data_IF_569460199157
#
_entry.id   IF_569460199157
#
_cell.length_a   1.000
_cell.length_b   1.000
_cell.length_c   1.000
_cell.angle_alpha   90.00
_cell.angle_beta   90.00
_cell.angle_gamma   90.00
#
_symmetry.space_group_name_H-M   'P 1'
#
loop_
_entity.id
_entity.type
_entity.pdbx_description
1 polymer ?
#
# COMPACT_ATOMS: atom_id res chain seq x y z
N UNK A 1 18.51 -16.21 -10.65
CA UNK A 1 17.04 -15.22 -9.66
C UNK A 1 17.25 -15.32 -8.51
N UNK A 2 18.11 -13.65 -7.97
CA UNK A 2 17.73 -13.85 -6.61
C UNK A 2 16.50 -13.31 -6.05
N UNK A 3 16.46 -13.07 -4.57
CA UNK A 3 15.47 -12.78 -3.84
C UNK A 3 14.69 -11.81 -4.41
N UNK A 4 15.76 -10.70 -4.93
CA UNK A 4 15.17 -9.24 -5.23
C UNK A 4 14.77 -9.33 -6.38
N UNK A 5 15.07 -10.39 -7.32
CA UNK A 5 14.42 -10.40 -8.68
C UNK A 5 12.83 -10.40 -8.49
N UNK A 6 12.76 -11.12 -7.52
CA UNK A 6 11.19 -11.48 -7.52
C UNK A 6 10.33 -10.26 -6.93
N UNK A 7 10.87 -9.37 -6.18
CA UNK A 7 10.54 -7.99 -5.18
C UNK A 7 10.34 -7.02 -6.55
N UNK A 8 11.31 -6.48 -7.22
CA UNK A 8 11.78 -5.57 -8.05
C UNK A 8 11.39 -5.85 -9.22
N UNK A 9 10.91 -5.12 -10.18
CA UNK A 9 10.88 -4.64 -11.65
C UNK A 9 12.46 -5.02 -12.19
N UNK A 10 12.04 -6.11 -13.35
CA UNK A 10 13.64 -5.94 -14.74
C UNK A 10 13.90 -5.07 -14.69
N UNK A 11 15.40 -5.35 -14.13
CA UNK A 11 16.51 -4.06 -14.18
C UNK A 11 16.75 -3.97 -15.36
N UNK A 12 17.51 -2.41 -16.72
CA UNK A 12 17.49 -2.23 -17.47
C UNK A 12 18.94 -1.50 -17.43
N UNK A 13 19.59 -1.68 -18.61
CA UNK A 13 20.81 -0.42 -18.31
C UNK A 13 20.86 0.67 -18.51
N UNK A 14 20.22 1.39 -18.81
CA UNK A 14 19.82 2.66 -19.05
C UNK A 14 18.67 3.47 -17.62
N UNK A 15 18.46 2.70 -16.58
CA UNK A 15 18.00 3.14 -15.44
C UNK A 15 19.32 3.73 -14.32
N UNK A 16 18.21 4.61 -14.00
CA UNK A 16 19.25 5.08 -13.07
C UNK A 16 19.18 4.74 -11.62
N UNK A 17 19.86 4.68 -10.94
CA UNK A 17 20.54 4.08 -9.38
C UNK A 17 20.54 5.14 -8.24
N UNK A 18 19.84 5.56 -7.17
CA UNK A 18 19.84 6.34 -6.37
C UNK A 18 20.31 6.04 -4.52
N UNK A 19 20.87 6.35 -3.81
CA UNK A 19 20.75 6.24 -2.27
C UNK A 19 19.85 7.56 -1.77
N UNK A 20 18.50 7.18 -1.43
CA UNK A 20 18.28 8.75 -0.37
C UNK A 20 18.01 8.52 0.70
N UNK A 21 18.26 10.46 1.29
CA UNK A 21 18.80 10.52 2.56
C UNK A 21 16.73 10.52 3.59
N UNK A 22 16.52 9.95 4.26
CA UNK A 22 15.20 9.70 5.05
C UNK A 22 15.69 10.32 6.33
N UNK A 23 14.56 10.84 6.61
CA UNK A 23 14.10 11.27 8.35
C UNK A 23 15.38 12.49 8.87
N UNK A 24 16.11 13.36 7.73
CA UNK A 24 17.06 14.04 7.45
C UNK A 24 16.33 15.22 8.92
N UNK A 25 17.14 15.75 9.86
CA UNK A 25 16.15 16.86 10.39
C UNK A 25 16.92 18.00 10.02
N UNK A 26 16.04 19.33 9.69
CA UNK A 26 17.13 20.55 9.10
C UNK A 26 16.27 21.83 10.52
N UNK A 27 17.18 22.56 11.60
CA UNK A 27 16.48 23.69 12.32
C UNK A 27 15.27 23.09 13.24
N UNK A 28 15.78 21.82 13.76
CA UNK A 28 14.47 21.31 14.82
C UNK A 28 13.05 20.61 13.63
N UNK A 29 13.36 20.57 12.16
CA UNK A 29 11.61 20.38 11.15
C UNK A 29 12.55 19.21 10.47
N UNK A 30 11.32 17.94 10.10
CA UNK A 30 12.05 17.28 9.02
C UNK A 30 12.37 17.88 7.78
N UNK A 31 12.90 17.52 7.37
CA UNK A 31 13.40 17.88 6.23
C UNK A 31 13.11 16.75 4.55
N UNK A 32 13.06 15.33 5.58
CA UNK A 32 12.68 14.33 4.58
C UNK A 32 11.58 13.65 5.38
N UNK A 33 10.30 13.24 4.96
CA UNK A 33 9.61 12.05 5.76
C UNK A 33 10.48 11.13 5.62
N UNK A 34 9.98 10.35 6.91
CA UNK A 34 10.35 9.23 7.07
C UNK A 34 9.42 7.89 6.47
N UNK A 35 9.15 7.94 5.49
CA UNK A 35 8.48 7.42 4.61
C UNK A 35 9.50 6.20 3.56
N UNK A 36 9.28 4.81 3.92
CA UNK A 36 9.74 4.16 3.04
C UNK A 36 9.20 4.14 1.37
N UNK A 37 7.91 4.60 1.56
CA UNK A 37 7.19 4.59 0.11
C UNK A 37 7.03 5.85 -0.27
N UNK A 38 8.05 6.60 0.03
CA UNK A 38 8.14 8.09 -0.60
C UNK A 38 8.93 8.92 -0.48
N UNK A 39 9.71 10.00 -1.21
CA UNK A 39 10.94 11.00 -1.52
C UNK A 39 10.20 12.08 -2.24
N UNK A 40 10.47 13.28 -1.03
CA UNK A 40 9.69 14.54 -1.59
C UNK A 40 11.02 15.35 -1.57
N UNK A 41 11.17 16.20 -2.64
CA UNK A 41 12.61 17.13 -3.01
C UNK A 41 11.94 18.02 -3.86
N UNK A 42 12.88 19.20 -3.88
CA UNK A 42 12.47 20.49 -4.29
C UNK A 42 13.36 20.71 -6.34
N UNK A 43 12.66 20.53 -7.27
CA UNK A 43 13.28 20.15 -8.86
C UNK A 43 13.98 22.17 -8.63
N UNK A 44 13.91 23.14 -7.71
CA UNK A 44 15.11 23.86 -8.15
C UNK A 44 16.40 23.95 -7.82
N UNK A 45 16.55 22.67 -6.71
CA UNK A 45 17.69 22.46 -6.22
C UNK A 45 18.20 20.67 -6.78
N UNK A 46 17.95 20.12 -6.92
CA UNK A 46 17.37 18.74 -7.43
C UNK A 46 16.74 17.85 -8.15
N UNK A 47 17.23 17.69 -9.78
CA UNK A 47 16.09 17.40 -10.87
C UNK A 47 16.68 16.09 -11.30
N UNK A 48 17.13 15.40 -10.65
CA UNK A 48 17.93 13.88 -11.53
C UNK A 48 17.02 12.92 -11.35
N UNK A 49 16.48 12.66 -10.24
CA UNK A 49 15.59 11.85 -10.01
C UNK A 49 14.46 11.78 -11.14
N UNK A 50 14.25 10.69 -11.56
CA UNK A 50 13.11 10.10 -12.81
C UNK A 50 12.37 8.76 -12.54
N UNK A 51 11.37 8.83 -12.86
CA UNK A 51 10.08 7.72 -12.98
C UNK A 51 11.04 7.03 -13.46
N UNK A 52 10.67 5.27 -13.04
CA UNK A 52 11.52 4.08 -13.22
C UNK A 52 13.39 4.05 -12.92
N UNK A 53 13.54 4.52 -11.71
CA UNK A 53 14.94 4.56 -11.18
C UNK A 53 14.50 3.33 -9.90
N UNK A 54 16.00 2.74 -9.76
CA UNK A 54 15.87 2.39 -8.43
C UNK A 54 16.27 2.83 -7.25
N UNK A 55 15.56 3.09 -6.11
CA UNK A 55 16.36 3.39 -4.97
C UNK A 55 16.56 2.99 -3.66
N UNK A 56 17.05 3.42 -2.96
CA UNK A 56 17.66 2.57 -1.69
C UNK A 56 17.31 4.14 -0.41
N UNK A 57 17.31 3.40 0.49
CA UNK A 57 16.71 4.75 1.72
C UNK A 57 17.48 4.71 2.58
N UNK A 58 18.39 5.50 2.74
CA UNK A 58 19.40 5.88 4.06
C UNK A 58 19.01 6.53 4.97
N UNK A 59 19.20 6.29 6.33
CA UNK A 59 19.07 7.22 7.57
C UNK A 59 20.30 7.79 7.44
N UNK A 60 21.02 9.33 7.25
CA UNK A 60 21.89 10.00 7.74
C UNK A 60 22.41 9.77 8.70
N UNK A 61 23.89 9.95 9.17
CA UNK A 61 24.74 9.54 10.28
C UNK A 61 24.29 10.28 11.50
N UNK A 62 23.49 11.90 11.17
CA UNK A 62 23.32 12.94 11.84
C UNK A 62 21.96 12.68 12.55
N UNK A 63 21.39 11.01 12.20
CA UNK A 63 19.75 11.02 13.24
C UNK A 63 20.02 9.51 13.96
N UNK A 64 21.50 9.04 13.79
CA UNK A 64 21.68 7.84 14.43
C UNK A 64 22.37 8.28 16.16
N UNK A 65 21.83 7.56 16.91
CA UNK A 65 22.21 7.91 18.50
C UNK A 65 23.99 7.38 18.51
N UNK A 66 24.74 6.42 17.50
CA UNK A 66 25.89 6.20 17.60
C UNK A 66 26.44 6.88 16.09
N UNK A 67 26.01 7.91 15.90
CA UNK A 67 26.82 9.19 14.67
C UNK A 67 27.04 8.44 13.46
N UNK A 68 26.57 6.83 13.26
CA UNK A 68 26.49 6.08 11.87
C UNK A 68 25.31 6.40 11.06
N UNK A 69 25.25 5.73 9.89
CA UNK A 69 24.36 6.03 8.51
C UNK A 69 24.33 4.31 8.58
N UNK A 70 22.97 4.19 8.09
CA UNK A 70 22.39 2.65 7.60
C UNK A 70 21.29 2.89 6.39
N UNK A 71 21.61 1.77 6.00
CA UNK A 71 20.65 1.94 4.68
C UNK A 71 19.82 0.33 5.09
N UNK A 72 18.69 0.86 5.16
CA UNK A 72 17.61 0.03 5.75
C UNK A 72 16.61 -0.26 4.32
N UNK A 73 16.32 0.47 3.33
CA UNK A 73 15.02 -0.37 2.63
C UNK A 73 15.19 0.04 1.18
N UNK A 74 14.56 -0.04 0.25
CA UNK A 74 14.79 0.53 -0.77
C UNK A 74 13.57 0.11 -1.83
N UNK A 75 13.44 0.39 -2.97
CA UNK A 75 12.03 0.35 -3.63
C UNK A 75 12.36 0.87 -5.48
N UNK A 76 11.62 1.46 -6.19
CA UNK A 76 11.42 1.53 -7.23
C UNK A 76 10.57 3.07 -7.42
N UNK A 77 10.92 3.75 -8.40
CA UNK A 77 10.33 5.08 -8.38
C UNK A 77 9.34 4.89 -9.51
N UNK A 78 8.04 4.68 -9.22
CA UNK A 78 6.61 4.48 -10.26
C UNK A 78 6.35 5.92 -10.57
N UNK A 79 6.09 6.99 -9.87
CA UNK A 79 5.86 7.94 -10.52
C UNK A 79 6.35 8.95 -10.00
N UNK A 80 6.38 10.10 -9.86
CA UNK A 80 6.97 11.32 -9.34
C UNK A 80 5.51 12.55 -9.99
N UNK A 81 4.68 13.27 -8.80
CA UNK A 81 4.08 14.32 -8.65
C UNK A 81 4.38 15.27 -10.10
N UNK A 82 3.37 16.28 -10.03
CA UNK A 82 3.79 17.02 -10.69
C UNK A 82 4.56 18.31 -9.65
N UNK A 83 5.10 19.37 -9.94
CA UNK A 83 5.54 20.27 -9.26
C UNK A 83 4.52 21.49 -8.12
N UNK A 84 4.52 21.46 -7.37
CA UNK A 84 4.14 22.68 -6.68
C UNK A 84 4.43 24.03 -7.38
N UNK A 85 3.26 25.01 -6.75
CA UNK A 85 4.25 26.44 -7.02
C UNK A 85 5.25 26.65 -6.71
N UNK A 86 6.27 26.28 -5.44
CA UNK A 86 7.32 26.24 -5.35
C UNK A 86 8.30 25.42 -5.57
N UNK A 87 7.80 24.57 -6.65
CA UNK A 87 8.94 23.58 -7.39
C UNK A 87 9.26 22.07 -6.54
N UNK A 88 8.35 21.97 -5.15
CA UNK A 88 8.08 20.66 -4.60
C UNK A 88 7.47 19.34 -5.58
N UNK A 89 7.74 18.28 -5.70
CA UNK A 89 7.81 17.46 -6.20
C UNK A 89 7.98 16.13 -4.93
N UNK A 90 6.71 15.25 -5.08
CA UNK A 90 7.45 13.67 -4.82
C UNK A 90 7.16 12.62 -5.30
N UNK A 91 7.95 11.42 -4.96
CA UNK A 91 8.03 10.16 -5.74
C UNK A 91 7.41 9.52 -5.04
N UNK A 92 6.63 8.51 -5.51
CA UNK A 92 5.84 7.04 -5.44
C UNK A 92 7.22 6.19 -5.09
N UNK A 93 7.49 5.71 -4.08
CA UNK A 93 8.09 4.33 -4.23
C UNK A 93 7.16 3.10 -4.42
N UNK A 94 7.24 2.59 -5.29
CA UNK A 94 6.51 0.98 -4.89
C UNK A 94 7.42 -0.25 -4.64
N UNK A 95 7.15 -1.50 -5.00
CA UNK A 95 8.53 -2.61 -4.85
C UNK A 95 8.99 -2.70 -4.00
N UNK A 96 8.64 -1.96 -2.68
CA UNK A 96 9.68 -1.39 -1.50
C UNK A 96 9.59 -2.55 -0.61
N UNK A 97 11.35 -2.81 -0.25
CA UNK A 97 11.62 -3.65 0.39
C UNK A 97 12.86 -3.32 2.14
N UNK A 98 12.78 -4.15 3.01
CA UNK A 98 13.56 -3.90 3.84
C UNK A 98 15.03 -4.68 3.99
N UNK A 99 15.95 -4.04 3.76
CA UNK A 99 17.30 -5.12 4.03
C UNK A 99 17.58 -5.16 5.69
N UNK A 100 17.50 -6.71 5.73
CA UNK A 100 17.74 -7.14 7.21
C UNK A 100 18.86 -8.13 7.53
N UNK A 101 20.01 -7.75 8.27
CA UNK A 101 19.92 -6.50 8.58
C UNK A 101 20.19 -5.52 8.13
N UNK A 102 20.25 -3.81 8.76
CA UNK A 102 20.25 -3.13 7.68
C UNK A 102 21.83 -2.71 7.40
N UNK A 103 22.43 -2.26 6.52
CA UNK A 103 24.00 -2.21 5.98
C UNK A 103 24.04 -0.98 7.12
N UNK A 104 24.88 -0.95 7.86
CA UNK A 104 25.54 -0.18 8.86
C UNK A 104 26.78 0.55 8.58
N UNK A 105 27.20 1.61 8.39
CA UNK A 105 28.41 2.25 8.14
C UNK A 105 29.51 1.75 9.71
N UNK A 106 30.48 0.68 9.02
CA UNK A 106 32.02 0.34 9.75
C UNK A 106 31.47 -1.49 9.74
N UNK A 107 30.43 -2.11 8.90
CA UNK A 107 30.33 -3.60 8.59
C UNK A 107 31.40 -3.35 7.25
N UNK A 108 31.76 -4.57 7.59
CA UNK A 108 32.61 -4.82 6.46
C UNK A 108 32.71 -4.98 5.34
N UNK A 109 31.40 -5.10 4.82
CA UNK A 109 30.79 -4.76 3.81
C UNK A 109 30.85 -3.82 3.01
N UNK A 110 30.20 -2.68 3.63
CA UNK A 110 29.61 -1.49 2.91
C UNK A 110 31.40 -0.64 2.99
N UNK A 111 32.31 -0.67 3.97
CA UNK A 111 33.90 -0.37 4.08
C UNK A 111 34.30 -1.07 2.97
N UNK A 112 34.14 -2.04 2.75
CA UNK A 112 35.33 -2.56 1.58
C UNK A 112 34.42 -2.62 -0.10
N UNK A 113 33.68 -1.55 0.00
CA UNK A 113 32.56 -2.29 -1.38
C UNK A 113 33.49 -0.90 -2.19
N UNK A 114 33.62 -1.77 -3.60
CA UNK A 114 34.27 -0.93 -4.29
C UNK A 114 33.62 0.32 -5.43
N UNK A 115 33.03 1.61 -4.95
CA UNK A 115 32.23 2.38 -5.77
C UNK A 115 33.37 2.87 -6.73
N UNK A 116 32.67 2.94 -7.82
CA UNK A 116 33.05 2.97 -9.56
C UNK A 116 32.54 4.35 -10.00
N UNK A 117 31.63 4.72 -9.22
CA UNK A 117 31.28 6.53 -9.73
C UNK A 117 31.55 7.46 -8.58
N UNK A 118 32.18 6.56 -7.69
CA UNK A 118 32.73 7.36 -6.44
C UNK A 118 34.03 7.38 -5.60
N UNK A 119 34.69 8.45 -5.42
CA UNK A 119 36.04 8.00 -4.50
C UNK A 119 35.77 8.31 -3.09
N UNK A 120 35.26 7.15 -2.24
CA UNK A 120 35.39 7.13 -1.04
C UNK A 120 36.79 7.21 -0.49
N UNK A 121 37.21 8.56 0.34
CA UNK A 121 38.37 8.35 1.03
C UNK A 121 38.48 6.98 2.66
N UNK A 122 39.87 6.65 2.09
CA UNK A 122 40.28 5.84 3.00
C UNK A 122 39.52 6.10 4.78
N UNK A 123 38.90 4.69 5.21
CA UNK A 123 37.74 5.12 6.19
C UNK A 123 37.48 6.43 6.73
N UNK A 124 36.96 7.10 5.32
CA UNK A 124 36.37 8.41 5.75
C UNK A 124 34.85 8.58 4.72
N UNK A 125 33.49 8.55 5.48
CA UNK A 125 32.49 9.23 4.65
C UNK A 125 32.42 10.28 4.84
N UNK A 126 33.24 11.54 5.35
CA UNK A 126 33.03 12.59 4.63
C UNK A 126 33.07 13.39 3.54
N UNK A 127 32.17 13.92 2.73
CA UNK A 127 31.62 14.31 1.68
C UNK A 127 31.46 13.23 0.44
N UNK A 128 31.29 12.05 1.06
CA UNK A 128 31.11 11.17 0.89
C UNK A 128 29.34 11.32 -0.07
N UNK A 129 28.70 11.46 0.70
CA UNK A 129 27.17 11.81 0.62
C UNK A 129 26.70 13.16 0.06
N UNK A 130 25.77 13.62 -0.72
CA UNK A 130 25.17 14.19 -1.44
C UNK A 130 24.39 15.68 -0.07
N UNK A 131 24.69 16.05 -0.55
CA UNK A 131 24.13 17.83 0.79
C UNK A 131 22.49 17.42 0.57
N UNK A 132 22.09 17.26 -0.86
CA UNK A 132 20.94 17.68 -0.96
C UNK A 132 20.29 16.24 -0.87
N UNK A 133 20.42 15.32 0.08
CA UNK A 133 19.96 13.37 -0.30
C UNK A 133 20.02 12.61 -0.35
N UNK A 134 19.99 12.84 -2.13
CA UNK A 134 20.01 11.77 -3.66
C UNK A 134 21.54 11.92 -4.00
N UNK A 135 21.35 10.19 -3.80
CA UNK A 135 23.03 10.43 -4.02
C UNK A 135 22.89 9.50 -5.48
N UNK A 136 23.01 9.96 -6.49
CA UNK A 136 22.81 8.72 -7.33
C UNK A 136 23.82 8.09 -7.55
N UNK A 137 24.06 6.40 -8.03
CA UNK A 137 25.02 5.21 -7.65
C UNK A 137 25.10 4.46 -8.87
N UNK A 138 25.66 4.18 -9.75
CA UNK A 138 25.22 3.28 -10.78
C UNK A 138 24.51 1.87 -10.78
N UNK A 139 23.88 1.56 -11.57
CA UNK A 139 22.76 0.24 -11.33
C UNK A 139 23.60 -0.99 -11.06
N UNK A 140 25.27 -1.32 -11.55
CA UNK A 140 25.49 -2.25 -11.27
C UNK A 140 25.76 -2.15 -9.68
N UNK A 141 26.26 -1.09 -9.12
CA UNK A 141 26.45 -0.91 -7.54
C UNK A 141 24.85 -1.12 -6.62
N UNK A 142 23.98 -0.68 -7.41
CA UNK A 142 22.82 -1.22 -7.10
C UNK A 142 22.36 -2.69 -6.88
N UNK A 143 22.73 -3.64 -7.97
CA UNK A 143 22.66 -4.75 -7.90
C UNK A 143 23.58 -5.17 -6.97
N UNK A 144 24.87 -4.85 -6.97
CA UNK A 144 26.19 -5.42 -6.24
C UNK A 144 25.28 -5.36 -4.70
N UNK A 145 24.42 -4.04 -4.23
CA UNK A 145 24.16 -3.73 -2.68
C UNK A 145 23.11 -4.96 -2.54
N UNK A 146 22.11 -4.71 -3.23
CA UNK A 146 21.02 -5.53 -2.62
C UNK A 146 21.12 -7.00 -3.06
N UNK A 147 21.98 -7.34 -3.54
CA UNK A 147 22.65 -9.26 -4.21
C UNK A 147 22.98 -9.18 -2.96
N UNK A 148 23.75 -8.45 -2.13
CA UNK A 148 24.85 -9.20 -0.88
C UNK A 148 24.27 -9.35 0.23
N UNK A 149 22.85 -8.38 0.26
CA UNK A 149 22.53 -8.27 1.45
C UNK A 149 20.77 -9.31 1.29
N UNK A 150 19.99 -9.15 2.54
CA UNK A 150 18.68 -9.72 2.73
C UNK A 150 17.74 -9.39 2.16
N UNK A 151 17.15 -9.05 1.51
CA UNK A 151 16.04 -8.16 0.87
C UNK A 151 14.86 -8.79 1.18
N UNK A 152 14.13 -8.16 2.16
CA UNK A 152 12.44 -8.81 2.86
C UNK A 152 11.70 -8.06 2.05
N UNK A 153 10.79 -8.44 1.20
CA UNK A 153 9.34 -7.35 0.93
C UNK A 153 9.01 -6.50 2.09
N UNK A 154 8.89 -5.31 1.88
CA UNK A 154 8.18 -4.35 2.99
C UNK A 154 6.37 -4.89 2.51
N UNK A 155 6.36 -5.16 4.44
CA UNK A 155 4.75 -4.93 4.45
C UNK A 155 3.83 -4.10 4.11
N UNK A 156 3.04 -4.09 3.01
CA UNK A 156 2.07 -2.66 2.68
C UNK A 156 1.93 -2.21 3.83
N UNK A 157 1.68 -0.95 4.09
CA UNK A 157 1.55 0.27 4.72
C UNK A 157 1.68 0.81 3.83
N UNK A 158 -0.19 0.94 3.50
CA UNK A 158 -0.75 1.20 2.12
C UNK A 158 -0.63 -0.33 1.24
N UNK A 159 -1.91 -0.36 0.84
CA UNK A 159 -1.98 -0.61 -0.12
C UNK A 159 -1.30 -0.13 -1.85
N UNK A 160 -1.31 -0.74 -2.84
CA UNK A 160 -0.63 -0.26 -4.04
C UNK A 160 -2.29 0.10 -4.46
N UNK A 161 -2.28 1.18 -3.95
CA UNK A 161 -3.32 2.65 -4.78
C UNK A 161 -2.75 2.39 -5.68
N UNK A 162 -2.72 1.93 -6.86
CA UNK A 162 -2.44 2.54 -8.23
C UNK A 162 -3.45 3.86 -8.51
N UNK A 163 -3.19 4.76 -8.88
CA UNK A 163 -3.65 6.38 -9.22
C UNK A 163 -4.92 5.64 -10.55
N UNK A 164 -5.64 5.29 -10.26
CA UNK A 164 -6.83 5.30 -11.59
C UNK A 164 -7.08 6.50 -11.72
N UNK A 165 -7.00 7.07 -13.59
CA UNK A 165 -7.12 8.60 -13.47
C UNK A 165 -9.20 8.39 -13.93
N UNK A 166 -9.94 9.22 -13.40
CA UNK A 166 -11.57 9.27 -14.10
C UNK A 166 -11.89 8.54 -14.77
N UNK A 167 -11.16 8.77 -15.97
CA UNK A 167 -11.24 8.66 -17.64
C UNK A 167 -11.61 6.84 -18.04
N UNK A 168 -10.15 6.36 -16.85
CA UNK A 168 -10.27 4.98 -16.87
C UNK A 168 -11.35 4.02 -15.98
N UNK A 169 -11.72 4.73 -15.04
CA UNK A 169 -12.97 4.48 -14.10
C UNK A 169 -14.21 4.76 -15.35
N UNK A 170 -14.03 5.24 -16.09
CA UNK A 170 -15.60 5.58 -17.01
C UNK A 170 -15.55 4.48 -18.12
N UNK A 171 -14.28 4.20 -18.19
CA UNK A 171 -14.50 3.43 -19.49
C UNK A 171 -14.00 1.19 -19.18
N UNK A 172 -14.11 1.31 -17.57
CA UNK A 172 -14.02 0.22 -16.95
C UNK A 172 -15.87 -0.16 -16.58
N UNK A 173 -16.54 0.40 -15.91
CA UNK A 173 -17.72 -0.04 -15.81
C UNK A 173 -18.41 -0.47 -16.46
N UNK A 174 -18.15 -0.23 -18.31
CA UNK A 174 -18.75 -0.96 -19.14
C UNK A 174 -18.61 -2.14 -19.67
N UNK A 175 -17.87 -2.61 -19.36
CA UNK A 175 -16.74 -4.13 -19.67
C UNK A 175 -17.05 -4.97 -18.51
N UNK A 176 -17.50 -4.93 -17.46
CA UNK A 176 -17.85 -5.48 -16.49
C UNK A 176 -16.08 -6.58 -16.19
N UNK A 177 -15.62 -7.36 -15.12
CA UNK A 177 -14.85 -7.95 -14.17
C UNK A 177 -14.69 -9.43 -14.13
N UNK A 178 -13.36 -10.12 -14.54
CA UNK A 178 -13.88 -11.60 -14.17
C UNK A 178 -13.22 -11.84 -12.82
N UNK A 179 -14.27 -12.94 -11.99
CA UNK A 179 -14.70 -13.25 -10.99
C UNK A 179 -14.24 -14.67 -10.31
N UNK A 180 -13.48 -14.65 -9.66
CA UNK A 180 -13.10 -16.02 -8.95
C UNK A 180 -13.34 -16.04 -7.12
N UNK A 181 -14.07 -17.54 -6.69
CA UNK A 181 -14.25 -17.80 -5.53
C UNK A 181 -12.55 -18.28 -4.58
N UNK A 182 -12.32 -17.73 -3.96
CA UNK A 182 -11.53 -18.78 -2.81
C UNK A 182 -12.63 -19.70 -1.91
N UNK A 183 -12.39 -20.89 -1.79
CA UNK A 183 -12.78 -22.02 -1.04
C UNK A 183 -11.82 -21.83 0.40
N UNK A 184 -12.52 -22.21 1.53
CA UNK A 184 -11.87 -22.36 2.73
C UNK A 184 -10.58 -23.04 3.26
N UNK A 185 -9.73 -23.69 2.37
CA UNK A 185 -8.87 -24.52 2.57
C UNK A 185 -7.50 -23.83 2.21
N UNK A 186 -7.47 -22.65 2.20
CA UNK A 186 -6.03 -21.82 2.22
C UNK A 186 -5.66 -21.45 3.68
N UNK A 187 -4.28 -22.09 4.06
CA UNK A 187 -4.04 -21.48 5.12
C UNK A 187 -3.30 -20.27 5.51
N UNK A 188 -3.91 -19.06 6.00
CA UNK A 188 -3.37 -17.46 5.44
C UNK A 188 -2.33 -17.57 6.87
N UNK A 189 -1.43 -16.67 6.73
CA UNK A 189 -0.42 -16.08 7.46
C UNK A 189 -0.82 -15.30 8.80
N UNK A 190 -0.93 -15.77 10.03
CA UNK A 190 -1.89 -14.65 10.98
C UNK A 190 -0.57 -13.98 12.19
N UNK A 191 -0.03 -12.80 11.19
CA UNK A 191 0.87 -11.59 11.83
C UNK A 191 0.00 -10.32 12.54
N UNK A 192 0.20 -11.00 13.86
CA UNK A 192 -0.10 -9.15 14.61
C UNK A 192 0.81 -8.25 14.80
N UNK A 193 0.31 -7.24 14.28
CA UNK A 193 1.03 -6.02 14.11
C UNK A 193 1.01 -5.39 15.45
N UNK A 194 2.83 -5.04 15.89
CA UNK A 194 2.84 -4.02 17.24
C UNK A 194 3.12 -2.71 16.61
N UNK A 195 2.26 -2.00 16.87
CA UNK A 195 2.17 -0.21 16.48
C UNK A 195 3.55 0.39 17.76
N UNK A 196 4.45 0.71 16.83
CA UNK A 196 4.82 2.16 17.28
C UNK A 196 4.58 3.34 17.14
N UNK A 197 4.15 4.13 18.02
CA UNK A 197 3.45 5.64 17.29
C UNK A 197 4.78 6.04 17.37
N UNK A 198 5.22 6.77 15.90
CA UNK A 198 5.66 7.81 15.24
C UNK A 198 4.82 8.76 14.21
N UNK A 199 4.58 9.53 14.91
CA UNK A 199 4.37 11.10 14.26
C UNK A 199 4.42 10.71 12.65
N UNK A 200 3.88 10.44 11.72
CA UNK A 200 4.10 10.79 10.13
C UNK A 200 2.92 11.53 9.73
N UNK A 201 3.57 13.29 9.16
CA UNK A 201 2.75 13.80 8.61
C UNK A 201 2.16 12.97 6.74
N UNK A 202 0.78 12.01 7.02
CA UNK A 202 0.21 11.76 5.93
C UNK A 202 -0.99 12.41 5.19
N UNK A 203 -0.67 12.53 4.58
CA UNK A 203 -1.96 13.26 3.35
C UNK A 203 -3.01 12.31 3.08
N UNK A 204 -3.63 12.34 4.22
CA UNK A 204 -5.30 11.78 4.74
C UNK A 204 -5.73 12.01 3.47
N UNK A 205 -5.85 13.09 2.58
CA UNK A 205 -7.43 13.15 2.22
C UNK A 205 -6.94 12.35 0.50
N UNK A 206 -5.69 12.71 -0.06
CA UNK A 206 -5.01 12.08 -0.90
C UNK A 206 -5.83 10.20 -1.12
N UNK A 207 -5.26 10.12 0.16
CA UNK A 207 -5.57 8.38 1.01
C UNK A 207 -6.84 7.93 0.94
N UNK A 208 -7.63 8.56 1.47
CA UNK A 208 -9.32 8.64 1.40
C UNK A 208 -9.93 8.47 0.16
N UNK A 209 -9.64 9.80 -0.30
CA UNK A 209 -10.32 9.90 -1.59
C UNK A 209 -10.14 8.46 -3.32
N UNK A 210 -9.35 7.78 -2.57
CA UNK A 210 -8.39 6.61 -3.18
C UNK A 210 -8.64 5.61 -2.76
N UNK A 211 -9.03 5.28 -1.92
CA UNK A 211 -9.72 4.27 -0.62
C UNK A 211 -11.42 4.10 -1.17
N UNK A 212 -11.92 5.56 -1.30
CA UNK A 212 -13.40 5.87 -1.55
C UNK A 212 -13.47 4.88 -2.70
N UNK A 213 -12.23 5.18 -3.90
CA UNK A 213 -12.77 5.01 -5.37
C UNK A 213 -12.71 3.51 -5.40
N UNK A 214 -11.71 3.10 -4.78
CA UNK A 214 -11.50 1.04 -4.78
C UNK A 214 -12.78 0.73 -4.30
N UNK A 215 -13.17 1.28 -2.92
CA UNK A 215 -14.18 0.73 -2.35
C UNK A 215 -15.46 0.50 -3.28
N UNK A 216 -16.26 1.44 -3.78
CA UNK A 216 -16.65 2.15 -4.97
C UNK A 216 -16.59 0.94 -5.92
N UNK A 217 -15.60 0.87 -6.24
CA UNK A 217 -15.12 -0.22 -7.48
C UNK A 217 -16.13 -1.49 -7.46
N UNK A 218 -15.18 -2.09 -5.98
CA UNK A 218 -15.43 -3.13 -5.47
C UNK A 218 -17.30 -3.54 -5.14
N UNK A 219 -18.33 -2.21 -5.01
CA UNK A 219 -19.84 -2.36 -4.44
C UNK A 219 -19.86 -2.67 -5.63
N UNK A 220 -19.40 -1.73 -6.75
CA UNK A 220 -19.88 -2.23 -8.28
C UNK A 220 -19.86 -3.77 -9.25
N UNK A 221 -18.58 -4.42 -8.80
CA UNK A 221 -18.32 -5.53 -8.77
C UNK A 221 -19.25 -6.64 -8.01
N UNK A 222 -19.64 -6.53 -7.13
CA UNK A 222 -20.44 -7.10 -5.99
C UNK A 222 -21.50 -7.06 -6.79
N UNK A 223 -22.10 -5.66 -6.87
CA UNK A 223 -23.59 -5.49 -7.52
C UNK A 223 -23.38 -6.08 -9.16
N UNK A 224 -22.76 -5.80 -9.97
CA UNK A 224 -23.01 -6.41 -11.21
C UNK A 224 -23.19 -8.38 -10.78
N UNK A 225 -22.21 -9.08 -10.33
CA UNK A 225 -22.58 -10.12 -9.85
C UNK A 225 -23.61 -10.81 -9.15
N UNK A 226 -24.10 -9.89 -8.35
CA UNK A 226 -25.46 -10.08 -7.85
C UNK A 226 -26.57 -9.98 -8.95
N UNK A 227 -26.30 -9.54 -9.68
CA UNK A 227 -27.26 -9.21 -11.30
C UNK A 227 -27.69 -9.91 -11.46
N UNK A 228 -26.30 -10.76 -12.07
CA UNK A 228 -26.12 -11.93 -12.96
C UNK A 228 -26.62 -12.94 -12.15
N UNK A 229 -26.41 -13.32 -11.22
CA UNK A 229 -26.77 -14.48 -10.34
C UNK A 229 -28.62 -14.70 -9.95
N UNK A 230 -28.82 -13.30 -9.92
CA UNK A 230 -30.62 -13.17 -9.92
C UNK A 230 -31.19 -13.32 -11.06
N UNK A 231 -30.52 -12.42 -12.27
CA UNK A 231 -31.00 -13.13 -13.42
C UNK A 231 -31.31 -14.57 -13.88
N UNK A 232 -30.02 -15.32 -13.34
CA UNK A 232 -29.20 -16.83 -13.58
C UNK A 232 -30.65 -17.56 -12.85
N UNK A 233 -31.20 -17.16 -11.40
CA UNK A 233 -31.66 -17.52 -10.50
C UNK A 233 -33.71 -17.42 -10.62
N UNK A 234 -33.89 -16.69 -11.68
CA UNK A 234 -34.89 -15.56 -12.01
C UNK A 234 -35.33 -15.07 -10.50
N UNK A 235 -34.26 -14.63 -9.39
CA UNK A 235 -34.40 -14.02 -8.40
C UNK A 235 -35.18 -12.39 -8.69
N UNK A 236 -35.28 -11.97 -7.74
CA UNK A 236 -35.54 -10.13 -7.59
C UNK A 236 -33.90 -9.68 -7.79
N UNK A 237 -33.84 -8.21 -9.06
CA UNK A 237 -32.54 -8.13 -8.67
C UNK A 237 -32.30 -7.12 -7.65
N UNK A 238 -31.08 -7.18 -7.38
CA UNK A 238 -30.49 -6.98 -5.69
C UNK A 238 -30.66 -4.55 -6.50
N UNK A 239 -30.77 -4.49 -5.09
CA UNK A 239 -30.62 -2.95 -4.47
C UNK A 239 -28.86 -2.60 -4.16
N UNK A 240 -28.32 -1.47 -5.23
CA UNK A 240 -27.62 -0.36 -4.41
C UNK A 240 -27.82 0.27 -3.10
N UNK A 241 -28.33 -0.16 -1.85
CA UNK A 241 -28.73 0.62 -1.10
C UNK A 241 -27.95 1.85 -0.33
N UNK A 242 -26.37 1.87 -0.80
CA UNK A 242 -25.44 2.98 -0.19
C UNK A 242 -25.83 4.06 -1.55
N UNK A 243 -25.96 3.61 -2.43
CA UNK A 243 -26.48 4.82 -4.02
C UNK A 243 -28.13 5.46 -3.57
N UNK A 244 -28.52 4.35 -3.39
CA UNK A 244 -30.35 4.88 -2.98
C UNK A 244 -30.02 5.81 -1.89
N UNK A 245 -29.96 4.74 -0.83
CA UNK A 245 -30.76 4.68 0.25
C UNK A 245 -29.51 5.57 1.34
N UNK A 246 -28.49 5.62 0.92
CA UNK A 246 -27.70 6.43 1.90
C UNK A 246 -26.79 5.36 2.76
N UNK A 247 -25.69 6.16 3.15
CA UNK A 247 -24.61 4.93 3.83
C UNK A 247 -25.32 4.33 5.55
N UNK A 248 -26.24 4.96 5.77
CA UNK A 248 -27.58 4.90 7.18
C UNK A 248 -27.32 3.71 7.88
N UNK A 249 -27.31 2.73 6.50
CA UNK A 249 -27.81 1.40 7.33
C UNK A 249 -26.90 0.28 8.03
N UNK A 250 -25.76 0.67 7.84
CA UNK A 250 -24.28 -0.51 7.49
C UNK A 250 -24.24 -2.16 6.34
N UNK A 251 -24.62 -1.83 5.72
CA UNK A 251 -24.44 -2.68 4.66
C UNK A 251 -24.56 -1.73 2.94
N UNK A 252 -23.47 -2.29 2.43
CA UNK A 252 -24.02 -1.59 0.88
C UNK A 252 -24.83 -2.24 -0.04
N UNK A 253 -25.20 -3.67 0.01
CA UNK A 253 -26.08 -3.82 -1.12
C UNK A 253 -27.55 -4.82 -0.38
N UNK A 254 -28.18 -4.53 -0.90
CA UNK A 254 -29.48 -5.74 -0.50
C UNK A 254 -29.74 -6.40 -1.49
N UNK A 255 -30.02 -7.98 -1.69
CA UNK A 255 -30.30 -8.71 -2.41
C UNK A 255 -31.23 -9.86 -1.97
N UNK A 256 -31.54 -10.88 -2.87
CA UNK A 256 -32.84 -11.83 -2.40
C UNK A 256 -32.11 -13.38 -2.26
N UNK A 257 -32.25 -14.03 -1.35
CA UNK A 257 -31.80 -15.94 -1.77
C UNK A 257 -33.06 -16.13 -2.33
N UNK A 258 -32.96 -17.38 -2.98
CA UNK A 258 -33.49 -18.42 -3.37
C UNK A 258 -35.01 -19.29 -3.22
N UNK A 259 -35.22 -18.63 -1.70
CA UNK A 259 -36.19 -18.65 -1.01
C UNK A 259 -36.95 -17.32 -1.17
N UNK A 260 -36.47 -16.43 -1.73
CA UNK A 260 -37.01 -15.05 -1.65
C UNK A 260 -37.15 -13.97 -0.17
N UNK A 261 -36.03 -14.58 0.66
CA UNK A 261 -35.32 -14.08 1.90
C UNK A 261 -34.68 -12.93 1.28
N UNK A 262 -34.33 -11.82 2.39
CA UNK A 262 -33.42 -10.69 2.23
C UNK A 262 -32.21 -11.04 2.75
N UNK A 263 -30.94 -10.73 2.13
CA UNK A 263 -29.78 -10.97 1.93
C UNK A 263 -28.99 -9.17 2.12
N UNK A 264 -28.59 -9.16 3.21
CA UNK A 264 -27.42 -7.84 2.91
C UNK A 264 -26.45 -8.22 3.37
N UNK A 265 -25.83 -7.34 2.26
CA UNK A 265 -24.46 -7.67 2.23
C UNK A 265 -23.34 -6.06 2.24
N UNK A 266 -22.61 -6.89 2.81
CA UNK A 266 -21.13 -5.35 2.77
C UNK A 266 -20.01 -5.92 2.45
N UNK A 267 -19.39 -4.81 1.23
CA UNK A 267 -18.58 -5.28 0.70
C UNK A 267 -17.39 -4.56 1.34
N UNK A 268 -15.98 -5.41 1.18
CA UNK A 268 -14.47 -4.90 1.36
C UNK A 268 -13.95 -4.80 0.49
N UNK A 269 -13.32 -4.18 -0.03
CA UNK A 269 -12.29 -4.00 -1.03
C UNK A 269 -10.99 -4.02 -0.90
N UNK A 270 -10.08 -4.50 -1.27
CA UNK A 270 -8.16 -4.35 -1.43
C UNK A 270 -7.57 -4.33 -2.70
N UNK A 271 -6.86 -3.90 -3.33
CA UNK A 271 -6.17 -4.08 -4.42
C UNK A 271 -4.44 -5.38 -4.40
N UNK A 272 -4.95 -5.55 -3.18
CA UNK A 272 -3.71 -6.20 -2.38
C UNK A 272 -3.99 -7.28 -2.31
N UNK A 273 -3.12 -9.03 -2.12
CA UNK A 273 -3.26 -10.36 -2.07
C UNK A 273 -4.06 -10.12 -0.80
N UNK A 274 -5.10 -10.61 -0.32
CA UNK A 274 -5.36 -11.29 0.61
C UNK A 274 -4.87 -11.60 1.96
N UNK A 275 -4.99 -9.89 2.57
CA UNK A 275 -4.75 -9.51 4.39
C UNK A 275 -6.39 -10.18 5.07
N UNK A 276 -5.33 -10.73 5.95
CA UNK A 276 -6.27 -11.18 7.21
C UNK A 276 -6.82 -10.16 7.89
N UNK A 277 -8.30 -9.71 8.17
CA UNK A 277 -8.57 -8.03 9.03
C UNK A 277 -8.73 -7.41 7.80
N UNK A 278 -10.31 -6.58 8.06
CA UNK A 278 -10.37 -5.62 7.36
C UNK A 278 -11.26 -4.43 8.37
N UNK A 279 -11.21 -3.17 8.22
CA UNK A 279 -11.93 -2.11 8.91
C UNK A 279 -13.25 -2.32 8.75
N UNK A 280 -14.30 -2.22 9.82
CA UNK A 280 -15.76 -2.13 9.79
C UNK A 280 -16.24 -1.05 10.89
N UNK A 281 -17.64 -0.02 10.38
CA UNK A 281 -17.85 0.86 11.05
C UNK A 281 -18.78 0.15 12.22
N UNK A 282 -18.84 1.10 13.20
CA UNK A 282 -19.99 0.82 14.20
C UNK A 282 -21.18 0.23 13.56
N UNK A 283 -21.63 1.07 12.90
CA UNK A 283 -22.92 1.10 12.34
C UNK A 283 -22.85 -0.77 11.57
N UNK A 284 -22.17 -0.72 10.88
CA UNK A 284 -21.92 -2.27 10.18
C UNK A 284 -21.82 -3.35 11.09
N UNK A 285 -21.14 -3.30 11.80
CA UNK A 285 -21.42 -4.04 13.42
C UNK A 285 -22.56 -4.26 13.74
N UNK A 286 -23.18 -3.09 13.92
CA UNK A 286 -24.31 -3.33 14.59
C UNK A 286 -25.74 -3.92 13.68
N UNK A 287 -25.67 -3.62 12.33
CA UNK A 287 -26.38 -4.20 11.43
C UNK A 287 -26.35 -5.30 11.25
N UNK A 288 -24.79 -5.96 10.90
CA UNK A 288 -24.25 -7.62 11.48
C UNK A 288 -25.24 -8.07 12.32
N UNK A 289 -25.47 -7.29 13.41
CA UNK A 289 -26.07 -8.15 14.43
C UNK A 289 -27.48 -8.10 14.70
N UNK A 290 -28.08 -7.23 13.97
CA UNK A 290 -29.49 -6.99 13.93
C UNK A 290 -30.17 -7.68 12.75
N UNK A 291 -29.87 -7.95 11.86
CA UNK A 291 -30.12 -8.57 11.12
C UNK A 291 -30.33 -10.13 11.01
N UNK A 292 -31.09 -10.56 10.39
CA UNK A 292 -31.48 -12.28 10.85
C UNK A 292 -30.54 -13.43 10.38
N UNK A 293 -29.25 -13.25 10.57
CA UNK A 293 -28.65 -14.58 10.32
C UNK A 293 -28.13 -14.17 8.44
N UNK A 294 -28.88 -13.23 7.56
CA UNK A 294 -29.13 -13.38 6.39
C UNK A 294 -27.94 -12.01 6.08
N UNK A 295 -26.77 -11.24 6.82
CA UNK A 295 -25.80 -10.95 7.20
C UNK A 295 -24.32 -11.17 6.24
N UNK A 296 -23.61 -10.68 5.00
CA UNK A 296 -22.54 -11.64 4.37
C UNK A 296 -22.18 -10.21 4.52
N UNK A 297 -20.02 -10.70 4.58
CA UNK A 297 -19.34 -9.87 4.30
C UNK A 297 -18.55 -10.44 2.80
N UNK A 298 -18.59 -9.46 1.74
CA UNK A 298 -18.07 -9.95 0.44
C UNK A 298 -16.46 -8.75 0.73
N UNK A 299 -15.51 -9.93 0.55
CA UNK A 299 -13.72 -9.16 0.58
C UNK A 299 -14.00 -9.48 -0.85
N UNK A 300 -13.62 -8.53 -1.26
CA UNK A 300 -12.74 -8.20 -2.86
C UNK A 300 -11.65 -7.64 -2.96
N UNK A 301 -10.83 -8.96 -2.82
CA UNK A 301 -8.95 -8.69 -2.80
C UNK A 301 -8.47 -9.34 -4.28
N UNK A 302 -6.90 -8.77 -4.07
CA UNK A 302 -6.71 -9.05 -5.70
C UNK A 302 -6.69 -8.43 -6.61
N UNK A 303 -7.63 -7.24 -6.51
CA UNK A 303 -7.95 -6.55 -7.10
C UNK A 303 -6.68 -5.62 -8.55
N UNK A 304 -7.22 -6.63 -9.46
CA UNK A 304 -5.77 -5.96 -10.92
C UNK A 304 -7.28 -5.66 -11.81
N UNK A 305 -6.80 -4.41 -11.68
CA UNK A 305 -7.49 -3.35 -12.62
C UNK A 305 -7.16 -3.01 -14.24
N UNK A 306 -5.93 -3.96 -14.19
CA UNK A 306 -5.27 -3.97 -15.81
C UNK A 306 -5.65 -5.22 -16.75
N UNK A 307 -5.93 -6.58 -15.82
CA UNK A 307 -6.15 -7.82 -15.98
C UNK A 307 -7.68 -7.94 -16.06
N UNK A 308 -8.26 -6.54 -14.90
CA UNK A 308 -10.25 -7.30 -14.84
C UNK A 308 -10.24 -8.49 -13.62
N UNK A 309 -9.57 -8.70 -13.01
CA UNK A 309 -9.33 -9.63 -12.36
C UNK A 309 -9.26 -9.38 -10.97
N UNK A 310 -10.35 -10.47 -9.70
CA UNK A 310 -10.24 -9.96 -8.61
C UNK A 310 -10.93 -11.22 -8.14
N UNK A 311 -10.65 -12.04 -6.68
CA UNK A 311 -10.95 -12.08 -5.90
C UNK A 311 -12.47 -11.96 -4.96
N UNK A 312 -13.01 -12.73 -4.49
CA UNK A 312 -13.77 -12.71 -3.62
C UNK A 312 -13.69 -13.93 -2.90
N UNK A 313 -14.02 -13.42 -1.20
CA UNK A 313 -14.07 -14.03 -0.10
C UNK A 313 -15.27 -13.85 0.31
N UNK A 314 -16.08 -14.83 0.58
CA UNK A 314 -17.31 -14.46 1.45
C UNK A 314 -17.30 -14.68 3.37
N UNK A 315 -17.81 -14.26 3.98
CA UNK A 315 -17.91 -14.17 5.19
C UNK A 315 -19.48 -14.42 5.93
N UNK A 316 -19.85 -15.46 6.91
CA UNK A 316 -21.23 -14.72 6.88
C UNK A 316 -21.04 -14.28 8.45
N UNK A 317 -22.15 -13.30 8.81
CA UNK A 317 -22.35 -12.69 10.02
C UNK A 317 -22.98 -13.36 10.88
N UNK A 318 -23.43 -13.12 12.22
CA UNK A 318 -22.72 -11.47 12.67
C UNK A 318 -21.56 -11.59 12.73
N UNK A 319 -20.71 -9.94 12.90
CA UNK A 319 -19.60 -9.80 13.42
C UNK A 319 -19.13 -9.57 14.89
N UNK A 320 -18.98 -11.30 15.61
CA UNK A 320 -19.02 -10.87 17.35
C UNK A 320 -17.48 -11.37 17.44
N UNK A 321 -17.31 -11.43 18.94
CA UNK A 321 -16.27 -11.85 19.08
C UNK A 321 -16.57 -13.27 19.38
N UNK A 322 -17.33 -14.09 19.13
CA UNK A 322 -17.60 -15.55 18.83
C UNK A 322 -16.92 -15.79 17.06
N UNK A 323 -17.00 -14.74 16.36
CA UNK A 323 -17.34 -15.33 15.05
C UNK A 323 -15.98 -14.84 14.70
N UNK A 324 -15.60 -13.62 15.00
CA UNK A 324 -14.18 -12.84 14.74
C UNK A 324 -13.74 -12.31 15.58
N UNK A 325 -12.06 -11.97 15.38
CA UNK A 325 -11.25 -11.52 16.05
C UNK A 325 -10.98 -9.73 16.19
N UNK A 326 -11.76 -8.97 17.06
CA UNK A 326 -11.68 -7.62 17.48
C UNK A 326 -10.97 -6.83 17.51
N UNK A 327 -10.50 -5.71 16.86
CA UNK A 327 -9.46 -5.08 17.62
C UNK A 327 -10.00 -3.51 17.59
N UNK A 328 -9.66 -2.72 18.60
CA UNK A 328 -10.36 -1.32 18.63
C UNK A 328 -9.22 -0.31 18.10
N UNK A 329 -10.00 0.30 16.74
CA UNK A 329 -9.23 0.78 15.53
C UNK A 329 -9.10 2.34 16.61
N UNK A 330 -10.31 3.19 16.97
CA UNK A 330 -10.65 4.36 17.28
C UNK A 330 -11.80 4.43 18.69
N UNK A 331 -11.79 5.24 19.11
CA UNK A 331 -12.78 5.38 20.22
C UNK A 331 -12.97 7.03 20.17
N UNK A 332 -14.67 6.93 20.60
CA UNK A 332 -15.16 8.27 20.19
C UNK A 332 -15.45 8.81 22.05
N UNK A 333 -15.10 10.02 22.12
CA UNK A 333 -15.03 10.31 24.09
C UNK A 333 -16.06 11.41 24.22
N UNK A 334 -17.19 11.22 24.86
CA UNK A 334 -18.31 12.22 25.33
C UNK A 334 -17.74 12.34 26.59
N UNK A 335 -18.07 14.19 26.81
CA UNK A 335 -17.95 14.47 28.20
C UNK A 335 -19.36 13.80 29.25
N UNK A 336 -18.99 13.68 30.61
CA UNK A 336 -19.72 12.84 31.36
C UNK A 336 -20.97 14.04 31.81
#
# INVERSE_FOLDING_TARGET
>A
MTEIDKILPKMQEKQQAFILDHGKIEEGKLKYADAQTSYGWNIKHNNRLKEGAFVLNRHPSKLSKDKKFEIYAGGYVEQISEPDEDGNVRALITHSFNIEPPIKQGDDFIESFKWSGKKKKSNNWANFWSQYGMNEIKIDEFEKLVNAVQCVPAESTASEDEKISEDEIKTFVEKGFTVSYEEDNTTYSKRKKTTKFIAKQIDFESIQKQRQKIGALGEEIVFELLIKKAQKNNNKPPIHVSKVEGDGLGYDIRCWNELGEECYIEVKTSTSKFSDGFEMSRNEIKASASINGNYFIYRVYDLNIKTRECKIKIFEGPVSSETFNLEATSYKVYQK
#
